data_IF_504050016599
#
_entry.id   IF_504050016599
#
_cell.length_a   1.000
_cell.length_b   1.000
_cell.length_c   1.000
_cell.angle_alpha   90.00
_cell.angle_beta   90.00
_cell.angle_gamma   90.00
#
_symmetry.space_group_name_H-M   'P 1'
#
loop_
_entity.id
_entity.type
_entity.pdbx_description
1 polymer ?
#
# COMPACT_ATOMS: atom_id res chain seq x y z
N UNK A 1 1.98 1.05 20.72
CA UNK A 1 3.08 0.85 21.42
C UNK A 1 4.51 0.92 20.50
N UNK A 2 5.84 1.80 20.48
CA UNK A 2 6.50 2.18 20.09
C UNK A 2 7.69 1.68 20.59
N UNK A 3 8.07 0.14 19.80
CA UNK A 3 9.20 -0.60 20.96
C UNK A 3 10.80 -0.24 20.21
N UNK A 4 10.99 0.56 20.72
CA UNK A 4 12.43 1.06 20.49
C UNK A 4 13.44 1.25 21.68
N UNK A 5 14.01 0.22 21.83
CA UNK A 5 15.50 0.94 22.91
C UNK A 5 15.97 2.60 23.80
N UNK A 6 15.77 2.77 24.70
CA UNK A 6 15.87 3.80 24.89
C UNK A 6 17.70 4.71 25.06
N UNK A 7 18.38 3.38 24.45
CA UNK A 7 19.67 3.69 24.88
C UNK A 7 20.36 3.94 23.26
N UNK A 8 19.39 4.13 22.35
CA UNK A 8 20.42 4.53 20.94
C UNK A 8 20.43 6.18 21.49
N UNK A 9 22.14 6.53 20.72
CA UNK A 9 22.87 7.98 21.32
C UNK A 9 22.12 8.97 20.04
N UNK A 10 21.51 8.33 19.42
CA UNK A 10 21.08 9.41 18.55
C UNK A 10 19.47 10.04 18.57
N UNK A 11 19.10 9.48 19.47
CA UNK A 11 18.02 10.01 20.13
C UNK A 11 17.32 11.75 19.51
N UNK A 12 18.35 12.66 19.60
CA UNK A 12 17.87 13.73 19.47
C UNK A 12 17.97 14.40 17.83
N UNK A 13 16.87 13.91 16.80
CA UNK A 13 16.45 14.72 15.52
C UNK A 13 15.64 13.98 15.53
N UNK A 14 14.39 13.30 16.34
CA UNK A 14 12.97 14.11 15.95
C UNK A 14 12.73 15.51 15.71
N UNK A 15 12.74 15.78 14.21
CA UNK A 15 12.51 17.01 13.48
C UNK A 15 11.17 16.65 13.34
N UNK A 16 10.47 17.46 14.86
CA UNK A 16 8.84 17.63 14.19
C UNK A 16 8.53 18.29 13.40
N UNK A 17 8.13 17.78 11.81
CA UNK A 17 8.02 18.70 10.91
C UNK A 17 6.61 19.05 11.37
N UNK A 18 7.09 20.39 12.08
CA UNK A 18 5.29 21.58 12.13
C UNK A 18 4.95 21.43 10.49
N UNK A 19 3.49 20.64 10.79
CA UNK A 19 2.52 20.65 9.12
C UNK A 19 2.45 22.79 9.47
N UNK A 20 3.29 23.65 9.03
CA UNK A 20 2.74 24.66 8.80
C UNK A 20 1.95 25.07 7.43
N UNK A 21 0.90 25.29 7.51
CA UNK A 21 -0.26 25.83 6.49
C UNK A 21 0.76 26.53 5.55
N UNK A 22 0.88 26.23 4.04
CA UNK A 22 1.55 27.24 3.45
C UNK A 22 0.90 28.03 3.03
N UNK A 23 -0.30 28.54 3.35
CA UNK A 23 -0.61 30.12 3.07
C UNK A 23 -0.36 31.17 4.50
N UNK A 24 0.57 30.42 5.39
CA UNK A 24 0.97 30.85 6.76
C UNK A 24 3.13 31.37 6.71
N UNK A 25 3.32 30.33 5.56
CA UNK A 25 5.01 30.36 4.60
C UNK A 25 4.96 31.48 3.70
N UNK A 26 3.80 31.51 2.60
CA UNK A 26 3.55 32.90 1.64
C UNK A 26 3.57 33.73 1.57
N UNK A 27 4.60 34.86 1.27
CA UNK A 27 4.51 36.46 1.19
C UNK A 27 3.34 36.62 0.25
N UNK A 28 2.13 37.78 0.04
CA UNK A 28 0.82 38.01 -0.14
C UNK A 28 1.12 37.99 -1.85
N UNK A 29 2.56 38.99 -2.12
CA UNK A 29 2.50 38.95 -3.71
C UNK A 29 3.44 37.85 -4.10
N UNK A 30 2.99 36.55 -3.74
CA UNK A 30 3.66 35.17 -4.57
C UNK A 30 2.31 34.32 -4.04
N UNK A 31 1.25 34.54 -3.31
CA UNK A 31 0.30 33.83 -2.94
C UNK A 31 -0.55 33.00 -4.24
N UNK A 32 -0.80 33.91 -5.56
CA UNK A 32 -1.73 33.78 -6.02
C UNK A 32 -1.54 33.09 -7.43
N UNK A 33 -0.03 32.70 -7.48
CA UNK A 33 0.65 32.15 -8.24
C UNK A 33 0.97 30.88 -8.47
N UNK A 34 2.12 30.56 -7.47
CA UNK A 34 1.86 29.38 -6.82
C UNK A 34 1.15 28.28 -6.51
N UNK A 35 0.36 28.83 -5.69
CA UNK A 35 -0.61 28.14 -5.41
C UNK A 35 -1.72 27.46 -6.37
N UNK A 36 -2.21 28.36 -7.50
CA UNK A 36 -2.73 27.72 -8.36
C UNK A 36 -2.08 26.79 -9.18
N UNK A 37 -0.63 26.64 -9.53
CA UNK A 37 -0.14 25.68 -10.15
C UNK A 37 0.56 24.41 -9.72
N UNK A 38 0.49 24.55 -7.98
CA UNK A 38 0.58 23.63 -7.05
C UNK A 38 -0.55 22.60 -6.72
N UNK A 39 -1.73 23.65 -6.79
CA UNK A 39 -3.09 22.62 -6.65
C UNK A 39 -3.28 22.11 -8.12
N UNK A 40 -2.95 22.68 -9.32
CA UNK A 40 -2.97 21.67 -10.90
C UNK A 40 -2.23 20.32 -10.63
N UNK A 41 -1.06 20.67 -10.44
CA UNK A 41 -0.09 19.09 -10.27
C UNK A 41 -0.24 18.70 -9.32
N UNK A 42 -0.62 19.02 -8.38
CA UNK A 42 -1.38 18.24 -7.29
C UNK A 42 -2.28 17.17 -7.46
N UNK A 43 -3.29 17.56 -8.28
CA UNK A 43 -4.58 17.04 -8.44
C UNK A 43 -3.94 16.11 -9.76
N UNK A 44 -3.32 16.64 -11.00
CA UNK A 44 -2.84 15.88 -11.53
C UNK A 44 -2.08 14.33 -11.19
N UNK A 45 -1.20 14.82 -10.49
CA UNK A 45 -0.24 13.52 -10.05
C UNK A 45 -1.03 12.70 -8.78
N UNK A 46 -1.70 12.71 -7.96
CA UNK A 46 -3.27 12.44 -7.40
C UNK A 46 -3.49 11.57 -8.63
N UNK A 47 -4.49 12.35 -9.66
CA UNK A 47 -5.55 11.54 -10.12
C UNK A 47 -4.71 10.49 -11.11
N UNK A 48 -3.62 10.60 -11.39
CA UNK A 48 -2.32 9.51 -12.36
C UNK A 48 -2.34 8.40 -11.06
N UNK A 49 -1.89 8.87 -9.83
CA UNK A 49 -1.41 7.50 -8.80
C UNK A 49 -2.29 6.69 -8.22
N UNK A 50 -3.62 7.32 -8.18
CA UNK A 50 -4.93 6.37 -7.67
C UNK A 50 -5.08 5.55 -9.00
N UNK A 51 -4.92 6.10 -9.99
CA UNK A 51 -5.53 5.41 -11.29
C UNK A 51 -4.56 4.03 -11.72
N UNK A 52 -3.48 4.35 -11.80
CA UNK A 52 -2.08 3.47 -11.53
C UNK A 52 -2.19 2.76 -10.06
N UNK A 53 -2.48 2.73 -9.12
CA UNK A 53 -2.55 2.11 -7.98
C UNK A 53 -3.71 1.04 -8.12
N UNK A 54 -5.43 1.43 -8.62
CA UNK A 54 -6.04 0.72 -9.18
C UNK A 54 -6.13 -0.51 -9.88
N UNK A 55 -5.00 -0.64 -11.04
CA UNK A 55 -4.78 -0.88 -11.93
C UNK A 55 -3.60 -1.96 -11.28
N UNK A 56 -2.80 -1.42 -10.57
CA UNK A 56 -1.92 -2.39 -9.95
C UNK A 56 -2.16 -3.92 -8.87
N UNK A 57 -3.09 -3.08 -8.03
CA UNK A 57 -4.16 -3.82 -7.02
C UNK A 57 -5.28 -5.20 -7.50
N UNK A 58 -5.84 -4.78 -9.14
CA UNK A 58 -6.22 -5.27 -9.93
C UNK A 58 -5.42 -6.71 -10.48
N UNK A 59 -4.37 -6.00 -11.08
CA UNK A 59 -3.54 -6.89 -11.60
C UNK A 59 -2.78 -7.74 -10.47
N UNK A 60 -2.42 -7.51 -9.11
CA UNK A 60 -1.85 -8.83 -7.55
C UNK A 60 -2.68 -9.59 -7.94
N UNK A 61 -4.27 -9.13 -8.14
CA UNK A 61 -5.65 -9.51 -7.50
C UNK A 61 -5.99 -11.05 -8.72
N UNK A 62 -5.35 -10.51 -9.66
CA UNK A 62 -6.22 -11.90 -10.79
C UNK A 62 -4.96 -12.39 -10.74
N UNK A 63 -3.69 -12.54 -10.33
CA UNK A 63 -2.54 -13.40 -10.14
C UNK A 63 -2.50 -13.68 -8.36
N UNK A 64 -3.62 -14.11 -8.03
CA UNK A 64 -3.31 -14.17 -6.22
C UNK A 64 -2.94 -15.68 -5.89
N UNK A 65 -2.74 -16.10 -6.89
CA UNK A 65 -2.08 -17.87 -6.86
C UNK A 65 -0.62 -17.76 -7.04
N UNK A 66 -0.22 -16.20 -7.82
CA UNK A 66 1.07 -16.24 -8.04
C UNK A 66 1.82 -15.27 -6.97
N UNK A 67 3.16 -15.57 -7.35
CA UNK A 67 4.11 -14.80 -5.93
C UNK A 67 4.28 -13.69 -7.40
N UNK A 68 3.70 -12.51 -6.07
CA UNK A 68 3.99 -11.04 -6.62
C UNK A 68 5.30 -10.84 -7.42
N UNK A 69 5.36 -10.22 -8.96
CA UNK A 69 6.78 -9.69 -9.30
C UNK A 69 7.33 -8.65 -8.34
N UNK A 70 8.58 -9.24 -8.47
CA UNK A 70 9.24 -7.96 -7.33
C UNK A 70 9.62 -6.72 -8.18
N UNK A 71 9.39 -6.88 -9.34
CA UNK A 71 9.10 -5.64 -10.31
C UNK A 71 8.03 -4.29 -9.64
N UNK A 72 6.83 -5.14 -9.01
CA UNK A 72 5.75 -4.29 -8.52
C UNK A 72 6.54 -3.28 -7.68
N UNK A 73 7.84 -4.10 -6.59
CA UNK A 73 9.10 -3.51 -6.11
C UNK A 73 9.07 -2.08 -6.34
N UNK A 74 9.51 -1.34 -7.49
CA UNK A 74 10.29 -0.78 -8.06
C UNK A 74 9.79 0.73 -8.44
N UNK A 75 10.24 1.44 -8.35
CA UNK A 75 9.90 2.85 -8.73
C UNK A 75 9.97 2.55 -10.85
N UNK A 76 11.06 2.24 -11.12
CA UNK A 76 10.87 2.41 -12.80
C UNK A 76 9.25 1.44 -13.20
N UNK A 77 8.72 0.48 -12.49
CA UNK A 77 7.28 0.01 -12.44
C UNK A 77 6.36 0.81 -12.91
N UNK A 78 6.14 1.41 -11.32
CA UNK A 78 5.50 2.84 -11.06
C UNK A 78 5.56 3.42 -12.20
N UNK A 79 6.51 3.88 -12.48
CA UNK A 79 6.55 4.76 -13.79
C UNK A 79 5.52 4.30 -15.06
N UNK A 80 6.28 3.33 -15.63
CA UNK A 80 5.35 2.70 -16.45
C UNK A 80 3.95 2.74 -16.49
N UNK A 81 3.42 2.53 -15.09
CA UNK A 81 1.88 2.82 -14.68
C UNK A 81 1.17 3.86 -14.79
N UNK A 82 2.24 5.08 -14.86
CA UNK A 82 2.18 6.62 -15.19
C UNK A 82 1.58 6.81 -16.51
N UNK A 83 2.44 5.91 -17.20
CA UNK A 83 2.77 6.25 -18.40
C UNK A 83 1.21 5.68 -19.31
N UNK A 84 0.99 4.29 -19.08
CA UNK A 84 -0.04 3.31 -19.21
C UNK A 84 -1.15 4.36 -18.95
N UNK A 85 -1.31 4.82 -17.83
CA UNK A 85 -3.15 5.71 -17.29
C UNK A 85 -2.66 6.88 -18.01
N UNK A 86 -1.76 7.45 -18.78
CA UNK A 86 -1.75 8.67 -19.26
C UNK A 86 -2.27 8.37 -21.08
N UNK A 87 -2.48 6.83 -21.69
CA UNK A 87 -2.51 6.91 -22.44
C UNK A 87 -0.89 6.50 -23.79
N UNK A 88 0.21 6.45 -22.68
CA UNK A 88 1.52 6.27 -23.55
C UNK A 88 1.98 5.40 -23.23
N UNK A 89 2.59 4.56 -24.22
CA UNK A 89 3.41 3.16 -24.34
C UNK A 89 4.26 3.55 -23.62
N UNK A 90 4.74 2.32 -22.40
CA UNK A 90 5.81 2.61 -21.91
C UNK A 90 7.20 2.10 -22.18
N UNK A 91 8.29 3.38 -21.48
CA UNK A 91 9.46 3.59 -22.22
C UNK A 91 10.77 2.12 -21.59
N UNK A 92 10.18 1.83 -20.38
CA UNK A 92 10.91 0.86 -20.18
C UNK A 92 10.40 -0.39 -19.97
N UNK A 93 10.13 -0.95 -21.19
CA UNK A 93 9.46 -2.98 -20.96
C UNK A 93 10.26 -3.42 -19.92
N UNK A 94 11.62 -3.67 -19.88
CA UNK A 94 12.40 -4.40 -19.20
C UNK A 94 11.68 -4.13 -17.75
N UNK A 95 10.86 -3.11 -17.17
CA UNK A 95 10.54 -2.83 -15.81
C UNK A 95 9.51 -3.41 -15.60
N UNK A 96 8.09 -4.25 -17.19
CA UNK A 96 7.40 -4.82 -16.50
C UNK A 96 7.07 -6.53 -16.83
N UNK A 97 6.19 -6.54 -15.82
CA UNK A 97 5.92 -8.39 -16.35
C UNK A 97 5.18 -8.49 -17.91
N UNK A 98 5.46 -9.74 -18.08
CA UNK A 98 5.03 -10.26 -19.60
C UNK A 98 3.78 -9.93 -20.17
N UNK A 99 3.07 -10.43 -19.17
CA UNK A 99 1.64 -10.55 -19.22
C UNK A 99 0.61 -8.83 -18.68
N UNK A 100 1.75 -8.30 -18.19
CA UNK A 100 0.57 -6.81 -17.69
C UNK A 100 0.02 -5.73 -18.57
N UNK A 101 0.58 -5.69 -19.80
CA UNK A 101 0.09 -5.19 -21.07
C UNK A 101 -1.15 -5.89 -21.64
N UNK A 102 -1.42 -7.22 -21.59
CA UNK A 102 -2.19 -7.62 -21.96
C UNK A 102 -3.92 -7.73 -20.93
N UNK A 103 -3.13 -7.63 -19.36
CA UNK A 103 -3.89 -7.43 -18.14
C UNK A 103 -4.56 -6.11 -17.85
N UNK A 104 -3.73 -4.98 -18.68
CA UNK A 104 -3.81 -3.85 -18.73
C UNK A 104 -4.75 -3.40 -19.74
N UNK A 105 -4.71 -3.78 -20.70
CA UNK A 105 -5.94 -3.82 -21.96
C UNK A 105 -7.18 -4.46 -21.71
N UNK A 106 -7.08 -5.20 -20.91
CA UNK A 106 -8.13 -5.77 -20.61
C UNK A 106 -9.04 -5.21 -19.18
N UNK A 107 -8.53 -4.55 -18.93
CA UNK A 107 -8.57 -3.58 -16.98
C UNK A 107 -9.35 -2.20 -18.19
N UNK A 108 -8.46 -1.74 -18.86
CA UNK A 108 -8.37 -0.14 -19.50
C UNK A 108 -10.10 -0.38 -20.53
N UNK A 109 -10.41 -1.24 -21.12
CA UNK A 109 -11.27 -1.82 -21.90
C UNK A 109 -12.92 -1.71 -20.86
N UNK A 110 -12.35 -2.17 -19.52
CA UNK A 110 -13.67 -2.34 -18.96
C UNK A 110 -13.93 -0.97 -18.30
N UNK A 111 -12.49 -0.54 -17.42
CA UNK A 111 -12.70 0.81 -16.80
C UNK A 111 -12.21 2.07 -16.92
N UNK A 112 -13.13 2.85 -16.95
CA UNK A 112 -12.23 4.71 -17.26
C UNK A 112 -11.51 4.88 -16.48
N UNK A 113 -10.17 4.32 -16.66
CA UNK A 113 -8.68 4.47 -16.18
C UNK A 113 -7.85 5.33 -16.86
N UNK A 114 -8.36 5.73 -17.84
CA UNK A 114 -7.30 6.28 -18.91
C UNK A 114 -7.49 7.92 -18.17
N UNK A 115 -6.53 8.73 -17.93
CA UNK A 115 -6.49 10.10 -17.30
C UNK A 115 -5.61 11.07 -18.65
N UNK A 116 -6.48 12.02 -18.83
CA UNK A 116 -5.63 13.44 -19.84
C UNK A 116 -5.48 14.68 -18.91
N UNK A 117 -4.44 15.41 -18.75
CA UNK A 117 -3.91 16.57 -18.55
C UNK A 117 -4.43 17.30 -19.42
N UNK A 118 -5.32 18.04 -19.27
CA UNK A 118 -5.84 19.40 -20.01
C UNK A 118 -4.73 20.63 -20.50
N UNK A 119 -4.18 20.67 -19.17
CA UNK A 119 -3.15 21.83 -19.37
C UNK A 119 -1.52 21.15 -18.57
N UNK A 120 -0.76 21.25 -19.80
CA UNK A 120 0.99 20.53 -19.49
C UNK A 120 1.54 21.50 -18.60
N UNK A 121 1.24 21.63 -17.06
CA UNK A 121 2.14 22.12 -16.40
C UNK A 121 3.68 21.63 -16.25
N UNK A 122 4.73 22.59 -16.75
CA UNK A 122 5.41 22.66 -16.77
C UNK A 122 6.40 21.75 -15.19
N UNK A 123 7.21 20.45 -15.55
CA UNK A 123 8.17 20.38 -14.13
C UNK A 123 6.90 19.44 -13.25
N UNK A 124 5.95 18.78 -13.65
CA UNK A 124 4.97 17.80 -13.63
C UNK A 124 5.14 16.16 -13.40
N UNK A 125 6.22 16.29 -14.31
CA UNK A 125 6.78 14.89 -14.55
C UNK A 125 7.95 14.70 -13.09
N UNK A 126 8.71 15.86 -12.80
CA UNK A 126 9.21 15.78 -11.33
C UNK A 126 8.66 14.95 -10.11
N UNK A 127 7.49 15.50 -10.14
CA UNK A 127 6.44 15.51 -8.77
C UNK A 127 5.86 13.79 -9.08
N UNK A 128 5.48 13.76 -10.40
CA UNK A 128 5.47 12.11 -10.77
C UNK A 128 6.55 11.32 -10.45
N UNK A 129 7.50 11.42 -10.40
CA UNK A 129 8.59 10.72 -10.33
C UNK A 129 8.79 10.57 -8.82
N UNK A 130 8.75 11.48 -7.98
CA UNK A 130 8.44 11.31 -6.78
C UNK A 130 7.80 10.25 -6.03
N UNK A 131 6.41 10.46 -6.46
CA UNK A 131 5.33 9.74 -6.20
C UNK A 131 5.58 8.06 -6.46
N UNK A 132 6.13 8.14 -7.35
CA UNK A 132 6.81 6.74 -7.45
C UNK A 132 7.29 6.05 -7.12
N UNK A 133 8.22 7.05 -6.28
CA UNK A 133 9.20 6.18 -5.30
C UNK A 133 8.85 6.32 -4.28
N UNK A 134 7.45 7.19 -3.77
CA UNK A 134 6.64 6.80 -2.50
C UNK A 134 5.74 5.87 -2.70
N UNK A 135 5.31 5.60 -3.78
CA UNK A 135 4.45 4.31 -4.06
C UNK A 135 5.29 3.14 -3.65
N UNK A 136 6.33 2.88 -4.65
CA UNK A 136 7.61 1.81 -4.40
C UNK A 136 7.89 1.40 -3.22
N UNK A 137 8.40 2.71 -2.36
CA UNK A 137 8.33 2.49 -1.09
C UNK A 137 7.11 1.75 0.18
N UNK A 138 6.41 2.92 -0.78
CA UNK A 138 4.66 2.16 0.57
C UNK A 138 4.69 0.56 0.21
N UNK A 139 4.64 0.30 -1.39
CA UNK A 139 3.91 -1.07 -1.52
C UNK A 139 5.13 -2.37 -0.98
N UNK A 140 6.38 -2.12 -0.72
CA UNK A 140 7.39 -2.66 -0.22
C UNK A 140 6.79 -2.60 1.51
N UNK A 141 6.71 -1.63 2.25
CA UNK A 141 6.24 -1.46 3.81
C UNK A 141 4.96 -1.84 3.65
N UNK A 142 3.70 -1.85 3.11
CA UNK A 142 3.26 -2.75 2.95
C UNK A 142 3.05 -4.51 3.01
N UNK A 143 4.00 -4.75 1.62
CA UNK A 143 4.03 -6.43 2.09
C UNK A 143 5.03 -6.54 2.94
N UNK A 144 6.13 -6.18 3.52
CA UNK A 144 6.73 -6.20 4.38
C UNK A 144 6.99 -6.38 5.70
N UNK A 145 6.44 -4.76 6.34
CA UNK A 145 6.39 -4.68 7.56
C UNK A 145 4.77 -4.50 8.19
N UNK A 146 3.83 -4.31 7.12
CA UNK A 146 2.49 -4.05 7.84
C UNK A 146 1.56 -5.52 7.27
N UNK A 147 2.13 -6.66 6.35
CA UNK A 147 1.48 -7.86 5.97
C UNK A 147 1.52 -8.84 7.63
N UNK A 148 2.35 -8.72 8.22
CA UNK A 148 1.89 -10.03 8.92
C UNK A 148 0.91 -8.94 10.53
N UNK A 149 1.05 -7.50 10.52
CA UNK A 149 0.52 -7.36 11.45
C UNK A 149 -1.12 -7.60 11.21
N UNK A 150 -1.66 -6.95 9.75
CA UNK A 150 -2.54 -7.17 8.68
C UNK A 150 -3.31 -8.41 8.86
N UNK A 151 -2.68 -9.39 8.27
CA UNK A 151 -2.89 -10.92 8.51
C UNK A 151 -3.70 -11.18 9.91
N UNK A 152 -2.46 -10.44 11.17
CA UNK A 152 -3.18 -11.02 12.30
C UNK A 152 -4.36 -10.66 12.45
N UNK A 153 -4.64 -9.22 12.12
CA UNK A 153 -5.63 -8.28 12.68
C UNK A 153 -7.03 -9.17 11.62
N UNK A 154 -7.06 -9.79 10.30
CA UNK A 154 -7.86 -10.38 9.66
C UNK A 154 -8.37 -11.31 10.29
N UNK A 155 -7.23 -12.24 10.36
CA UNK A 155 -7.12 -13.63 10.89
C UNK A 155 -8.24 -14.13 12.60
N UNK A 156 -8.01 -12.60 13.66
CA UNK A 156 -8.65 -12.05 14.40
C UNK A 156 -9.74 -11.83 14.55
N UNK A 157 -10.11 -11.09 13.27
CA UNK A 157 -11.66 -10.62 13.27
C UNK A 157 -12.24 -12.19 12.49
N UNK A 158 -11.77 -12.95 12.14
CA UNK A 158 -12.33 -14.39 10.98
C UNK A 158 -12.31 -14.99 12.13
N UNK A 159 -11.61 -14.97 13.13
CA UNK A 159 -11.74 -16.35 14.71
C UNK A 159 -12.79 -15.62 15.44
N UNK A 160 -12.92 -14.30 15.63
CA UNK A 160 -14.16 -13.96 16.57
C UNK A 160 -15.16 -13.88 16.31
N UNK A 161 -15.69 -13.98 14.91
CA UNK A 161 -16.95 -14.11 14.17
C UNK A 161 -17.57 -15.57 14.08
N UNK A 162 -16.63 -16.82 14.21
CA UNK A 162 -17.19 -18.09 14.28
C UNK A 162 -16.96 -18.82 15.50
N UNK A 163 -16.47 -17.58 16.57
CA UNK A 163 -16.57 -18.19 18.15
C UNK A 163 -16.87 -16.95 18.78
N UNK A 164 -18.82 -17.15 19.09
CA UNK A 164 -19.11 -16.05 19.58
C UNK A 164 -18.77 -15.44 20.97
N UNK A 165 -18.64 -16.70 21.76
CA UNK A 165 -18.35 -17.01 23.34
C UNK A 165 -16.63 -17.18 24.19
N UNK A 166 -15.88 -16.70 23.03
CA UNK A 166 -14.69 -16.80 24.28
C UNK A 166 -13.98 -15.41 24.42
N UNK A 167 -13.41 -15.49 25.76
CA UNK A 167 -12.43 -14.36 26.15
C UNK A 167 -11.35 -14.06 25.59
N UNK A 168 -11.43 -12.71 25.39
CA UNK A 168 -10.42 -11.92 24.67
C UNK A 168 -8.92 -12.15 24.81
N UNK A 169 -8.57 -12.82 25.87
CA UNK A 169 -7.11 -13.46 25.60
C UNK A 169 -6.73 -14.76 25.10
N UNK A 170 -7.77 -15.32 24.88
CA UNK A 170 -7.21 -16.80 24.20
C UNK A 170 -7.67 -16.66 22.60
N UNK A 171 -8.53 -15.69 21.92
CA UNK A 171 -8.56 -15.39 20.41
C UNK A 171 -6.85 -15.21 19.66
N UNK A 172 -5.97 -14.11 20.66
CA UNK A 172 -5.22 -13.32 20.63
C UNK A 172 -4.17 -14.97 20.29
N UNK A 173 -4.20 -16.11 21.18
CA UNK A 173 -3.11 -16.88 21.27
C UNK A 173 -3.54 -17.99 19.88
N UNK A 174 -5.07 -18.04 19.88
CA UNK A 174 -5.00 -18.77 19.20
C UNK A 174 -4.76 -18.51 17.58
N UNK A 175 -4.97 -17.25 17.62
CA UNK A 175 -4.67 -16.76 16.38
C UNK A 175 -3.24 -16.48 15.92
N UNK A 176 -2.54 -16.18 16.94
CA UNK A 176 -0.63 -16.32 16.67
C UNK A 176 0.49 -17.77 16.61
N UNK A 177 -0.69 -18.78 17.43
CA UNK A 177 0.00 -19.73 17.96
C UNK A 177 -0.45 -21.06 16.94
N UNK A 178 -1.55 -20.90 16.41
CA UNK A 178 -2.47 -21.42 15.63
C UNK A 178 -2.45 -20.94 14.01
N UNK A 179 -3.14 -20.59 13.65
CA UNK A 179 -4.19 -19.70 12.77
C UNK A 179 -2.63 -19.10 11.58
N UNK A 180 -2.50 -18.40 12.20
CA UNK A 180 -1.13 -17.43 11.78
C UNK A 180 0.55 -18.57 11.44
N UNK A 181 0.34 -19.38 12.62
CA UNK A 181 1.40 -20.47 12.05
C UNK A 181 1.33 -21.76 11.28
N UNK A 182 0.20 -21.52 10.66
CA UNK A 182 -0.97 -22.41 9.75
C UNK A 182 -0.23 -22.15 7.80
N UNK A 183 -1.09 -20.78 7.76
CA UNK A 183 -1.03 -19.78 7.38
C UNK A 183 0.40 -19.39 6.60
N UNK A 184 1.19 -18.84 7.36
CA UNK A 184 2.89 -18.86 7.03
C UNK A 184 3.91 -19.89 6.86
N UNK A 185 3.29 -20.89 6.63
CA UNK A 185 4.03 -22.09 6.89
C UNK A 185 5.11 -22.94 7.94
N UNK A 186 4.46 -22.12 9.05
CA UNK A 186 5.32 -22.45 10.09
C UNK A 186 4.60 -23.67 11.08
N UNK A 187 5.04 -24.11 12.36
CA UNK A 187 4.69 -25.16 13.08
C UNK A 187 2.92 -24.86 14.16
N UNK A 188 2.31 -24.86 13.28
CA UNK A 188 0.19 -24.31 14.32
C UNK A 188 1.01 -25.66 15.36
N UNK A 189 0.82 -24.27 17.02
CA UNK A 189 0.75 -26.16 18.10
C UNK A 189 -1.16 -25.80 18.03
N UNK A 190 -1.40 -27.22 17.53
CA UNK A 190 -3.18 -27.43 18.39
C UNK A 190 -3.35 -28.23 19.38
N UNK A 191 -4.35 -27.30 20.63
CA UNK A 191 -4.69 -27.86 21.40
C UNK A 191 -5.22 -29.13 21.57
N UNK A 192 -4.59 -30.54 21.91
CA UNK A 192 -4.74 -31.59 21.95
C UNK A 192 -6.06 -32.30 22.22
N UNK A 193 -6.60 -30.90 23.35
CA UNK A 193 -7.97 -31.19 24.51
C UNK A 193 -9.28 -29.88 23.52
N UNK A 194 -8.69 -30.01 22.33
CA UNK A 194 -10.27 -28.85 22.12
C UNK A 194 -11.90 -29.14 22.72
N UNK A 195 -11.80 -29.98 23.19
CA UNK A 195 -12.91 -30.56 23.61
C UNK A 195 -13.32 -30.22 25.13
N UNK A 196 -11.99 -29.57 25.82
CA UNK A 196 -12.16 -29.60 27.20
C UNK A 196 -12.40 -27.72 27.21
N UNK A 197 -11.78 -27.72 26.22
CA UNK A 197 -11.62 -25.49 26.16
C UNK A 197 -13.26 -25.54 25.66
N UNK A 198 -13.95 -26.39 24.74
CA UNK A 198 -15.43 -26.00 24.36
C UNK A 198 -16.39 -25.98 25.13
N UNK A 199 -16.41 -27.66 25.78
CA UNK A 199 -17.18 -28.28 26.83
C UNK A 199 -17.12 -27.52 28.02
N UNK A 200 -16.66 -27.07 29.13
CA UNK A 200 -16.67 -26.56 30.02
C UNK A 200 -18.03 -25.25 30.29
N UNK A 201 -19.00 -25.89 30.09
CA UNK A 201 -20.52 -25.60 29.77
C UNK A 201 -21.20 -26.53 30.36
N UNK A 202 -20.76 -26.81 31.62
CA UNK A 202 -22.14 -27.36 32.31
C UNK A 202 -21.96 -26.42 33.66
#
# INVERSE_FOLDING_TARGET
MSSRSKDCPNHKLTKQEQKIKLDAILKPKYKALPTTKEFIVSEHVRNIMIRAQLFVNYYVLTHADQTIDKRAFMQNFWYCMTQLVSSKSPKNTKALPSDILDCWNSFSSRYRVIYSMEEVVSGYSQCVTAACVEMSSMYTNSAVECFEESLLSYLLISVKELFEKLEKGHFRRIVQSNCYQYVSGGTPFWPDNLSDVYNNKT
#
